data_IF_256947863402
#
_entry.id   IF_256947863402
#
_cell.length_a   1.000
_cell.length_b   1.000
_cell.length_c   1.000
_cell.angle_alpha   90.00
_cell.angle_beta   90.00
_cell.angle_gamma   90.00
#
_symmetry.space_group_name_H-M   'P 1'
#
loop_
_entity.id
_entity.type
_entity.pdbx_description
1 polymer ?
#
# COMPACT_ATOMS: atom_id res chain seq x y z
N UNK A 1 -16.06 -20.37 10.32
CA UNK A 1 -16.01 -20.66 8.86
C UNK A 1 -16.05 -19.06 8.32
N UNK A 2 -15.06 -19.19 7.48
CA UNK A 2 -15.13 -17.57 7.30
C UNK A 2 -16.02 -17.66 5.76
N UNK A 3 -16.90 -16.44 5.81
CA UNK A 3 -17.73 -15.84 4.67
C UNK A 3 -16.93 -15.42 3.53
N UNK A 4 -17.01 -15.59 2.19
CA UNK A 4 -16.56 -14.67 1.23
C UNK A 4 -16.56 -13.00 1.15
N UNK A 5 -17.15 -12.88 2.02
CA UNK A 5 -17.15 -10.95 2.64
C UNK A 5 -16.35 -11.32 3.28
N UNK A 6 -15.78 -11.83 4.50
CA UNK A 6 -15.07 -11.58 5.25
C UNK A 6 -13.96 -11.62 5.03
N UNK A 7 -13.12 -12.69 4.10
CA UNK A 7 -12.20 -13.21 3.35
C UNK A 7 -12.26 -11.89 2.41
N UNK A 8 -12.81 -11.17 1.82
CA UNK A 8 -12.19 -10.30 0.80
C UNK A 8 -12.12 -8.51 1.80
N UNK A 9 -13.07 -8.71 2.94
CA UNK A 9 -12.78 -7.50 4.21
C UNK A 9 -11.19 -7.58 4.64
N UNK A 10 -10.78 -9.28 4.79
CA UNK A 10 -9.57 -8.98 5.23
C UNK A 10 -8.40 -8.72 4.46
N UNK A 11 -8.45 -9.29 3.27
CA UNK A 11 -7.53 -9.03 1.88
C UNK A 11 -7.45 -7.41 1.70
N UNK A 12 -9.04 -6.34 1.77
CA UNK A 12 -9.01 -5.01 1.53
C UNK A 12 -8.18 -4.41 2.92
N UNK A 13 -7.95 -4.79 3.81
CA UNK A 13 -7.22 -4.38 5.28
C UNK A 13 -6.20 -4.50 5.01
N UNK A 14 -5.22 -6.33 4.79
CA UNK A 14 -4.36 -6.40 4.50
C UNK A 14 -3.10 -5.52 3.24
N UNK A 15 -4.34 -5.22 2.09
CA UNK A 15 -3.83 -4.36 1.35
C UNK A 15 -3.78 -3.23 1.22
N UNK A 16 -4.81 -2.67 2.19
CA UNK A 16 -4.31 -1.03 2.79
C UNK A 16 -3.13 -1.05 3.79
N UNK A 17 -2.96 -1.79 4.52
CA UNK A 17 -1.62 -1.80 5.32
C UNK A 17 -0.77 -1.97 4.72
N UNK A 18 -0.11 -2.44 3.62
CA UNK A 18 1.07 -3.27 2.89
C UNK A 18 1.29 -1.99 1.96
N UNK A 19 0.37 -1.11 1.35
CA UNK A 19 0.30 0.04 0.79
C UNK A 19 0.65 1.06 1.20
N UNK A 20 0.10 1.46 2.14
CA UNK A 20 0.33 2.42 3.06
C UNK A 20 2.14 2.81 4.30
N UNK A 21 2.78 1.15 4.15
CA UNK A 21 3.62 0.55 4.77
C UNK A 21 4.79 1.56 3.86
N UNK A 22 4.81 1.06 2.45
CA UNK A 22 5.11 1.06 1.20
C UNK A 22 5.24 2.43 1.23
N UNK A 23 4.37 3.30 1.05
CA UNK A 23 4.36 4.55 1.15
C UNK A 23 4.99 5.10 2.15
N UNK A 24 4.71 5.03 3.51
CA UNK A 24 5.76 5.77 4.70
C UNK A 24 7.20 5.43 4.48
N UNK A 25 7.32 4.34 4.02
CA UNK A 25 9.06 4.03 3.90
C UNK A 25 9.48 5.21 2.59
N UNK A 26 8.77 5.16 2.05
CA UNK A 26 9.20 5.48 0.75
C UNK A 26 9.33 7.29 0.66
N UNK A 27 8.27 7.68 1.67
CA UNK A 27 8.02 8.89 2.07
C UNK A 27 9.49 9.63 3.08
N UNK A 28 9.76 8.36 3.77
CA UNK A 28 11.23 8.18 5.03
C UNK A 28 12.26 8.49 4.32
N UNK A 29 12.44 7.65 3.14
CA UNK A 29 13.48 7.65 2.04
C UNK A 29 14.05 9.17 1.73
N UNK A 30 12.64 9.68 0.99
CA UNK A 30 12.65 10.85 0.14
C UNK A 30 13.44 11.95 1.21
N UNK A 31 12.70 11.82 1.97
CA UNK A 31 13.47 12.81 3.12
C UNK A 31 14.84 12.71 3.82
N UNK A 32 14.92 11.59 3.96
CA UNK A 32 16.44 11.74 4.23
C UNK A 32 17.64 11.61 3.51
N UNK A 33 17.31 11.28 1.90
CA UNK A 33 17.94 11.60 0.94
C UNK A 33 17.99 13.64 0.97
N UNK A 34 16.90 14.30 1.05
CA UNK A 34 17.13 15.66 1.02
C UNK A 34 17.97 16.15 2.12
N UNK A 35 17.93 15.57 3.21
CA UNK A 35 18.77 16.41 4.38
C UNK A 35 20.16 15.90 4.22
N UNK A 36 20.32 14.38 3.70
CA UNK A 36 21.78 14.38 3.26
C UNK A 36 22.57 15.20 2.06
N UNK A 37 21.51 15.23 1.41
CA UNK A 37 21.86 15.62 0.50
C UNK A 37 21.64 17.73 0.27
N UNK A 38 21.24 17.81 0.95
CA UNK A 38 21.00 19.31 1.38
C UNK A 38 20.09 20.10 0.44
N UNK A 39 19.15 19.35 0.14
CA UNK A 39 18.05 19.52 -1.30
C UNK A 39 17.02 19.73 -0.56
N UNK A 40 16.27 20.61 -1.56
CA UNK A 40 14.65 20.87 -0.78
C UNK A 40 14.09 19.49 -1.61
N UNK A 41 12.86 19.03 -0.74
CA UNK A 41 11.97 18.19 -1.53
C UNK A 41 10.95 18.25 -2.37
N UNK A 42 10.98 18.08 -3.70
CA UNK A 42 10.66 19.18 -4.87
C UNK A 42 9.20 17.94 -4.74
N UNK A 43 9.02 16.62 -4.38
CA UNK A 43 7.78 15.80 -4.98
C UNK A 43 8.11 15.05 -3.91
N UNK A 44 6.91 14.70 -3.24
CA UNK A 44 6.54 13.27 -2.53
C UNK A 44 5.20 13.24 -3.05
N UNK A 45 5.82 11.04 -3.45
CA UNK A 45 4.60 10.38 -3.80
C UNK A 45 3.13 10.89 -3.24
N UNK A 46 1.83 10.22 -3.64
CA UNK A 46 0.70 10.75 -3.46
C UNK A 46 0.31 9.34 -2.49
N UNK A 47 -0.45 9.66 -1.34
CA UNK A 47 -0.70 8.09 -0.30
C UNK A 47 -1.93 7.62 -1.40
N UNK A 48 -1.44 5.79 -1.06
CA UNK A 48 -2.44 5.37 -1.47
C UNK A 48 -3.89 5.71 -1.68
N UNK A 49 -4.58 5.00 -3.19
CA UNK A 49 -6.01 5.62 -3.21
C UNK A 49 -6.78 4.68 -2.65
N UNK A 50 -8.24 4.57 -3.08
CA UNK A 50 -9.01 3.59 -2.95
C UNK A 50 -9.02 2.58 -3.77
N UNK A 51 -8.72 3.08 -5.27
CA UNK A 51 -8.75 2.51 -6.08
C UNK A 51 -7.43 1.49 -6.26
N UNK A 52 -6.16 2.12 -5.64
CA UNK A 52 -4.75 1.45 -5.71
C UNK A 52 -5.15 0.13 -4.39
N UNK A 53 -5.82 0.56 -3.34
CA UNK A 53 -5.80 -0.49 -2.39
C UNK A 53 -7.11 -1.84 -3.15
N UNK A 54 -8.33 -1.14 -3.81
CA UNK A 54 -8.87 -2.41 -4.21
C UNK A 54 -8.13 -3.08 -5.01
N UNK A 55 -7.44 -2.26 -6.28
CA UNK A 55 -7.09 -3.64 -6.92
C UNK A 55 -5.67 -4.13 -6.44
N UNK A 56 -5.18 -3.69 -5.27
CA UNK A 56 -4.57 -4.74 -4.66
C UNK A 56 -4.92 -6.08 -3.78
N UNK A 57 -5.95 -5.66 -3.40
CA UNK A 57 -7.14 -6.30 -2.65
C UNK A 57 -7.33 -7.48 -3.40
N UNK A 58 -8.06 -7.15 -4.98
CA UNK A 58 -8.15 -7.92 -6.28
C UNK A 58 -7.22 -8.66 -6.00
N UNK A 59 -6.31 -8.45 -6.93
CA UNK A 59 -4.73 -9.34 -6.98
C UNK A 59 -4.85 -10.42 -5.91
N UNK A 60 -4.69 -9.64 -4.19
CA UNK A 60 -4.73 -11.05 -3.41
C UNK A 60 -5.78 -11.98 -2.83
N UNK A 61 -6.84 -11.52 -3.71
CA UNK A 61 -8.12 -12.60 -3.82
C UNK A 61 -8.16 -13.56 -4.97
N UNK A 62 -7.67 -13.11 -5.92
CA UNK A 62 -7.55 -13.93 -7.02
C UNK A 62 -6.37 -15.07 -6.64
N UNK A 63 -4.99 -14.82 -6.30
CA UNK A 63 -3.77 -15.40 -5.63
C UNK A 63 -4.47 -16.59 -4.68
N UNK A 64 -5.56 -15.84 -3.33
CA UNK A 64 -5.85 -16.78 -2.61
C UNK A 64 -6.72 -17.66 -3.22
N UNK A 65 -7.46 -17.81 -4.44
CA UNK A 65 -8.31 -18.81 -5.69
C UNK A 65 -7.42 -19.42 -6.28
N UNK A 66 -6.14 -19.13 -6.55
CA UNK A 66 -5.66 -19.93 -7.05
C UNK A 66 -5.14 -21.40 -6.45
N UNK A 67 -4.84 -22.48 -6.72
CA UNK A 67 -4.93 -23.54 -5.92
C UNK A 67 -3.54 -24.45 -6.41
#
# INVERSE_FOLDING_TARGET
MSSGYEIRYSLLNDAKKMLYEKWTSDVEIIRFNAVVSNKTIDEIPAAPSAEDIKALAQTLYEFVQQK
#
